data_IF_902568037295
#
_entry.id   IF_902568037295
#
_cell.length_a   1.000
_cell.length_b   1.000
_cell.length_c   1.000
_cell.angle_alpha   90.00
_cell.angle_beta   90.00
_cell.angle_gamma   90.00
#
_symmetry.space_group_name_H-M   'P 1'
#
loop_
_entity.id
_entity.type
_entity.pdbx_description
1 polymer ?
#
# COMPACT_ATOMS: atom_id res chain seq x y z
N UNK A 1 -13.34 -9.04 13.33
CA UNK A 1 -13.05 -8.95 12.43
C UNK A 1 -13.15 -8.42 10.45
N UNK A 2 -14.04 -8.10 10.61
CA UNK A 2 -14.30 -7.06 9.43
C UNK A 2 -13.85 -5.46 9.09
N UNK A 3 -12.70 -4.91 10.08
CA UNK A 3 -11.84 -4.26 10.32
C UNK A 3 -10.86 -3.76 8.96
N UNK A 4 -10.61 -5.17 8.13
CA UNK A 4 -9.50 -5.13 7.39
C UNK A 4 -9.64 -5.24 6.00
N UNK A 5 -10.94 -6.10 6.26
CA UNK A 5 -11.34 -6.45 4.28
C UNK A 5 -11.51 -5.44 3.52
N UNK A 6 -10.27 -5.08 2.78
CA UNK A 6 -10.29 -4.06 2.08
C UNK A 6 -10.31 -4.61 0.43
N UNK A 7 -10.80 -3.74 -0.77
CA UNK A 7 -10.61 -4.45 -2.40
C UNK A 7 -9.17 -4.23 -2.47
N UNK A 8 -8.36 -3.39 -1.81
CA UNK A 8 -6.91 -3.13 -2.60
C UNK A 8 -6.14 -2.20 -1.22
N UNK A 9 -4.80 -2.66 -1.11
CA UNK A 9 -4.51 -1.88 -0.38
C UNK A 9 -3.11 -0.97 -0.65
N UNK A 10 -2.86 -0.15 0.17
CA UNK A 10 -1.38 0.83 -0.64
C UNK A 10 -0.74 0.73 0.71
N UNK A 11 0.26 0.09 0.50
CA UNK A 11 1.42 -0.02 1.92
C UNK A 11 2.85 1.05 1.47
N UNK A 12 2.86 1.88 1.97
CA UNK A 12 4.34 2.60 2.58
C UNK A 12 5.69 2.38 3.28
N UNK A 13 6.30 2.08 2.52
CA UNK A 13 7.61 1.61 2.80
C UNK A 13 8.33 3.24 3.94
N UNK A 14 8.36 2.97 5.26
CA UNK A 14 8.83 3.53 5.84
C UNK A 14 10.38 3.77 5.85
N UNK A 15 11.18 5.17 5.98
CA UNK A 15 12.03 5.24 5.72
C UNK A 15 13.44 4.97 6.21
N UNK A 16 14.25 4.67 5.55
CA UNK A 16 14.92 3.21 6.23
C UNK A 16 15.30 1.76 5.85
N UNK A 17 13.60 1.81 5.34
CA UNK A 17 13.66 0.42 5.06
C UNK A 17 13.83 -0.17 3.85
N UNK A 18 13.22 -1.38 3.04
CA UNK A 18 13.43 -1.38 1.98
C UNK A 18 12.18 -2.19 1.44
N UNK A 19 11.54 -2.56 0.65
CA UNK A 19 10.12 -2.55 0.12
C UNK A 19 9.52 -4.49 0.32
N UNK A 20 11.01 -5.24 -0.05
CA UNK A 20 11.45 -6.52 -0.08
C UNK A 20 11.06 -6.32 2.46
N UNK A 21 11.75 -6.06 2.73
CA UNK A 21 11.72 -5.68 4.67
C UNK A 21 10.20 -5.67 4.66
N UNK A 22 9.85 -5.10 4.11
CA UNK A 22 7.77 -4.79 4.57
C UNK A 22 7.27 -6.08 4.60
N UNK A 23 7.08 -6.31 2.98
CA UNK A 23 6.96 -7.54 2.24
C UNK A 23 7.00 -8.55 2.77
N UNK A 24 8.17 -8.89 3.59
CA UNK A 24 8.34 -10.23 4.35
C UNK A 24 7.89 -9.98 5.81
N UNK A 25 8.15 -9.09 6.42
CA UNK A 25 7.47 -8.32 7.88
C UNK A 25 5.41 -8.79 7.68
N UNK A 26 5.18 -8.00 6.73
CA UNK A 26 3.77 -8.38 6.38
C UNK A 26 3.32 -9.63 6.07
N UNK A 27 4.02 -10.53 5.35
CA UNK A 27 3.71 -11.73 5.07
C UNK A 27 4.10 -12.66 6.03
N UNK A 28 4.76 -12.37 7.35
CA UNK A 28 4.84 -12.65 8.40
C UNK A 28 3.36 -13.00 9.55
N UNK A 29 3.04 -12.23 9.40
CA UNK A 29 1.63 -11.72 10.09
C UNK A 29 0.16 -12.34 9.97
N UNK A 30 -0.05 -13.46 10.68
CA UNK A 30 -1.26 -14.39 10.48
C UNK A 30 -2.60 -13.97 9.56
N UNK A 31 -2.98 -13.00 10.00
CA UNK A 31 -3.96 -11.97 9.27
C UNK A 31 -3.87 -11.52 8.36
N UNK A 32 -2.51 -10.88 7.50
CA UNK A 32 -2.18 -10.21 6.26
C UNK A 32 -2.50 -11.21 5.30
N UNK A 33 -1.93 -12.65 5.21
CA UNK A 33 -2.48 -13.68 4.26
C UNK A 33 -3.69 -14.18 3.94
N UNK A 34 -4.55 -13.77 5.23
CA UNK A 34 -6.39 -14.05 5.07
C UNK A 34 -7.04 -12.88 4.44
N UNK A 35 -6.74 -11.72 4.02
CA UNK A 35 -6.70 -10.55 3.21
C UNK A 35 -7.07 -10.56 1.80
N UNK A 36 -8.02 -10.22 1.66
CA UNK A 36 -8.95 -10.35 0.20
C UNK A 36 -8.21 -9.46 -0.97
N UNK A 37 -7.44 -8.71 -0.32
CA UNK A 37 -6.93 -7.88 -1.44
C UNK A 37 -5.37 -8.56 -1.88
N UNK A 38 -4.77 -8.68 -0.59
CA UNK A 38 -3.29 -9.81 -0.48
C UNK A 38 -3.80 -11.06 -2.02
N UNK A 39 -4.57 -12.02 -1.29
CA UNK A 39 -5.04 -13.29 -2.32
C UNK A 39 -5.44 -12.58 -3.04
N UNK A 40 -5.90 -11.32 -3.89
CA UNK A 40 -6.08 -11.16 -5.36
C UNK A 40 -5.13 -10.40 -5.76
N UNK A 41 -3.74 -9.99 -5.31
CA UNK A 41 -2.37 -9.61 -5.73
C UNK A 41 -2.84 -7.73 -5.77
N UNK A 42 -4.21 -7.33 -5.25
CA UNK A 42 -4.00 -6.37 -4.77
C UNK A 42 -3.88 -5.28 -3.85
N UNK A 43 -2.35 -5.62 -3.85
CA UNK A 43 -1.55 -4.86 -2.97
C UNK A 43 -0.33 -3.89 -3.53
N UNK A 44 -0.26 -2.63 -3.80
CA UNK A 44 0.38 -1.93 -4.01
C UNK A 44 1.69 -1.07 -3.09
N UNK A 45 2.70 -1.45 -3.79
CA UNK A 45 3.70 -0.49 -2.57
C UNK A 45 3.75 1.18 -3.24
N UNK A 46 3.71 1.60 -2.32
CA UNK A 46 3.47 3.42 -2.58
C UNK A 46 4.63 4.46 -2.24
N UNK A 47 4.99 5.13 -2.64
CA UNK A 47 6.34 6.45 -2.36
C UNK A 47 6.21 6.86 -0.91
N UNK A 48 6.47 6.84 0.10
CA UNK A 48 6.50 7.34 1.37
C UNK A 48 6.31 8.92 1.32
N UNK A 49 7.20 9.44 0.34
CA UNK A 49 7.66 11.11 0.66
C UNK A 49 6.44 11.89 -0.16
N UNK A 50 5.66 11.13 -0.93
CA UNK A 50 4.44 12.00 -0.83
C UNK A 50 3.34 11.68 -0.28
N UNK A 51 3.01 10.75 0.30
CA UNK A 51 1.79 9.34 1.09
C UNK A 51 2.12 10.10 2.15
N UNK A 52 3.38 10.16 2.82
CA UNK A 52 3.36 10.87 4.40
C UNK A 52 2.69 12.66 4.17
N UNK A 53 2.69 13.08 3.20
CA UNK A 53 2.65 14.57 3.15
C UNK A 53 1.23 15.23 2.51
N UNK A 54 1.00 16.26 3.19
CA UNK A 54 -0.04 16.68 2.85
C UNK A 54 0.08 18.17 1.97
N UNK A 55 1.14 18.93 1.51
CA UNK A 55 1.40 19.70 0.17
C UNK A 55 0.46 19.61 -0.79
N UNK A 56 0.35 20.58 -1.82
CA UNK A 56 -0.30 20.17 -2.85
C UNK A 56 0.32 19.40 -4.54
N UNK A 57 1.73 19.52 -4.08
CA UNK A 57 2.34 18.20 -5.41
C UNK A 57 2.26 17.54 -4.61
N UNK A 58 2.58 17.05 -3.36
CA UNK A 58 2.36 15.43 -3.07
C UNK A 58 0.85 14.79 -3.39
N UNK A 59 -0.03 15.95 -3.18
CA UNK A 59 -1.36 15.37 -3.26
C UNK A 59 -1.35 15.21 -4.63
N UNK A 60 -0.85 15.82 -5.78
CA UNK A 60 -1.41 15.55 -7.17
C UNK A 60 -0.76 14.20 -7.19
N UNK A 61 0.35 13.88 -6.53
CA UNK A 61 1.58 12.58 -6.64
C UNK A 61 0.20 11.15 -6.15
N UNK A 62 -0.08 11.58 -5.29
CA UNK A 62 -1.18 10.84 -4.78
C UNK A 62 -2.42 10.18 -5.52
N UNK A 63 -2.94 11.15 -6.14
CA UNK A 63 -3.96 11.37 -6.81
C UNK A 63 -3.77 10.10 -8.07
N UNK A 64 -2.39 10.86 -8.86
CA UNK A 64 -2.05 9.97 -9.97
C UNK A 64 -1.36 8.18 -9.71
N UNK A 65 -0.63 8.18 -8.32
CA UNK A 65 -0.59 6.79 -8.19
C UNK A 65 -2.20 6.18 -8.41
N UNK A 66 -2.75 6.71 -7.85
CA UNK A 66 -4.12 5.87 -7.39
C UNK A 66 -5.19 5.66 -8.95
N UNK A 67 -4.71 6.59 -9.98
CA UNK A 67 -5.52 6.16 -11.04
C UNK A 67 -4.65 5.22 -11.80
N UNK A 68 -3.29 5.22 -11.96
CA UNK A 68 -2.34 4.03 -12.34
C UNK A 68 -3.10 2.87 -11.55
N UNK A 69 -3.50 2.67 -10.57
CA UNK A 69 -3.65 1.54 -10.12
C UNK A 69 -5.17 1.26 -10.44
N UNK A 70 -6.17 2.20 -11.14
CA UNK A 70 -7.58 1.94 -11.35
C UNK A 70 -7.53 1.35 -13.26
N UNK A 71 -6.73 1.92 -13.87
CA UNK A 71 -6.26 1.50 -15.41
C UNK A 71 -5.62 -0.09 -15.24
N UNK A 72 -5.11 -0.46 -14.77
CA UNK A 72 -4.43 -1.60 -14.61
C UNK A 72 -5.67 -2.77 -14.36
#
# INVERSE_FOLDING_TARGET
MAELDADKLFVITPEGQTDEQVRELLASLPLWNNLSAVKQNRVYQVASGHWINSAYNANLAILKDVLDTVEK
#
